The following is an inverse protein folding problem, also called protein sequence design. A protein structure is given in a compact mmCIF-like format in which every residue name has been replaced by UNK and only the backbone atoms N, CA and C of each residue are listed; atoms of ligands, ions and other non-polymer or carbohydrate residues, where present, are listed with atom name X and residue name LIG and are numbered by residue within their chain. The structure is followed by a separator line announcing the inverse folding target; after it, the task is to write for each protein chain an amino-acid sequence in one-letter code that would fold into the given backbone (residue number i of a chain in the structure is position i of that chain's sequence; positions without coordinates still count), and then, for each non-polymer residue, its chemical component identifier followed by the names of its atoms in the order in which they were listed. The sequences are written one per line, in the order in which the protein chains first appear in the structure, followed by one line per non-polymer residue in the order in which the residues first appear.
data_IF_924617037284
#
_entry.id   IF_924617037284
#
_cell.length_a   1.000
_cell.length_b   1.000
_cell.length_c   1.000
_cell.angle_alpha   90.00
_cell.angle_beta   90.00
_cell.angle_gamma   90.00
#
_symmetry.space_group_name_H-M   'P 1'
#
loop_
_entity.id
_entity.type
_entity.pdbx_description
1 polymer ?
#
# COMPACT_ATOMS: atom_id res chain seq x y z
N UNK A 1 -0.43 -7.52 1.37
CA UNK A 1 0.65 -7.91 1.49
C UNK A 1 0.05 -9.25 0.88
N UNK A 2 -1.05 -9.82 0.67
CA UNK A 2 -1.49 -11.89 0.22
C UNK A 2 -1.07 -11.77 -1.85
N UNK A 3 -1.56 -10.30 -2.11
CA UNK A 3 -0.77 -10.71 -3.94
C UNK A 3 0.45 -10.93 -4.17
N UNK A 4 1.84 -10.68 -2.72
CA UNK A 4 2.63 -11.24 -3.17
C UNK A 4 2.74 -13.09 -3.39
N UNK A 5 1.95 -13.57 -2.51
CA UNK A 5 2.11 -14.90 -2.25
C UNK A 5 1.96 -15.57 -3.37
N UNK A 6 0.87 -15.40 -4.26
CA UNK A 6 0.84 -16.04 -5.44
C UNK A 6 2.19 -16.06 -6.08
N UNK A 7 3.08 -15.16 -6.11
CA UNK A 7 4.32 -15.24 -7.25
C UNK A 7 5.29 -16.15 -6.29
N UNK A 8 5.15 -16.37 -4.67
CA UNK A 8 5.49 -17.07 -3.99
C UNK A 8 4.89 -18.61 -4.39
N UNK A 9 4.24 -19.30 -4.81
CA UNK A 9 3.64 -20.17 -5.19
C UNK A 9 3.35 -20.81 -6.63
N UNK A 10 3.33 -19.62 -7.26
CA UNK A 10 3.63 -19.66 -8.81
C UNK A 10 1.95 -19.86 -9.51
N UNK A 11 1.15 -19.34 -8.66
CA UNK A 11 -0.37 -18.88 -8.75
C UNK A 11 -0.96 -17.81 -9.39
N UNK A 12 -1.69 -18.04 -10.60
CA UNK A 12 -2.41 -16.91 -10.89
C UNK A 12 -3.60 -16.64 -10.07
N UNK A 13 -3.26 -15.00 -9.78
CA UNK A 13 -4.59 -13.98 -9.01
C UNK A 13 -5.94 -14.03 -9.08
N UNK A 14 -6.09 -14.27 -10.76
CA UNK A 14 -7.44 -14.20 -11.35
C UNK A 14 -8.44 -14.85 -10.21
N UNK A 15 -8.22 -15.90 -10.44
CA UNK A 15 -9.47 -17.31 -9.39
C UNK A 15 -9.53 -16.72 -7.71
N UNK A 16 -8.94 -15.52 -7.14
CA UNK A 16 -9.35 -15.08 -5.82
C UNK A 16 -10.01 -14.08 -6.19
N UNK A 17 -9.83 -12.64 -6.91
CA UNK A 17 -10.25 -11.55 -6.87
C UNK A 17 -11.42 -11.41 -8.14
N UNK A 18 -11.30 -11.91 -9.37
CA UNK A 18 -12.05 -11.90 -10.58
C UNK A 18 -13.76 -12.75 -10.28
N UNK A 19 -13.93 -13.65 -9.37
CA UNK A 19 -14.78 -14.34 -9.42
C UNK A 19 -15.24 -14.10 -7.31
N UNK A 20 -16.30 -14.04 -7.32
CA UNK A 20 -16.79 -13.75 -5.76
C UNK A 20 -17.58 -14.97 -5.75
N UNK A 21 -17.55 -15.91 -4.38
CA UNK A 21 -18.88 -16.42 -4.08
C UNK A 21 -19.85 -15.75 -3.75
N UNK A 22 -21.09 -16.77 -4.29
CA UNK A 22 -22.63 -15.82 -4.48
C UNK A 22 -23.10 -15.23 -3.17
N UNK A 23 -22.22 -15.68 -1.60
CA UNK A 23 -22.64 -15.29 -0.38
C UNK A 23 -21.21 -14.34 0.08
N UNK A 24 -20.27 -14.09 -0.63
CA UNK A 24 -19.04 -13.42 0.17
C UNK A 24 -19.43 -12.17 0.32
N UNK A 25 -20.74 -11.32 0.54
CA UNK A 25 -21.24 -10.17 0.50
C UNK A 25 -21.42 -9.63 2.51
N UNK A 26 -22.07 -11.44 2.25
CA UNK A 26 -22.43 -12.04 3.95
C UNK A 26 -21.20 -12.19 4.87
N UNK A 27 -19.58 -12.41 4.60
CA UNK A 27 -18.72 -12.96 5.09
C UNK A 27 -18.09 -11.89 6.46
N UNK A 28 -17.14 -11.47 7.00
CA UNK A 28 -16.58 -10.55 7.56
C UNK A 28 -16.16 -9.60 6.70
N UNK A 29 -15.30 -10.12 6.22
CA UNK A 29 -14.46 -9.23 5.18
C UNK A 29 -14.35 -9.56 3.57
N UNK A 30 -15.41 -9.19 2.98
CA UNK A 30 -16.08 -9.20 2.01
C UNK A 30 -14.92 -8.91 1.09
N UNK A 31 -14.09 -7.72 0.97
CA UNK A 31 -13.38 -7.68 0.02
C UNK A 31 -12.17 -8.25 0.03
N UNK A 32 -11.88 -8.92 1.29
CA UNK A 32 -10.70 -10.29 0.83
C UNK A 32 -11.25 -11.68 0.34
N UNK A 33 -12.49 -11.74 0.16
CA UNK A 33 -13.09 -12.81 -0.28
C UNK A 33 -13.01 -14.36 0.49
N UNK A 34 -12.95 -14.25 1.82
CA UNK A 34 -12.16 -15.44 3.08
C UNK A 34 -12.24 -16.56 2.54
N UNK A 35 -13.44 -17.18 1.74
CA UNK A 35 -12.99 -18.51 1.37
C UNK A 35 -12.71 -19.01 0.14
N UNK A 36 -11.90 -17.98 -0.72
CA UNK A 36 -11.14 -18.21 -1.46
C UNK A 36 -9.36 -18.30 -0.87
N UNK A 37 -9.32 -17.15 -0.04
CA UNK A 37 -8.18 -17.42 0.82
C UNK A 37 -8.01 -18.89 1.81
N UNK A 38 -9.40 -19.32 2.26
CA UNK A 38 -9.41 -20.92 2.56
C UNK A 38 -8.70 -21.80 1.98
N UNK A 39 -9.16 -21.54 0.67
CA UNK A 39 -9.47 -22.30 -0.21
C UNK A 39 -7.54 -22.70 -0.94
N UNK A 40 -6.78 -21.62 -1.11
CA UNK A 40 -5.55 -21.47 -1.14
C UNK A 40 -4.77 -21.86 0.34
N UNK A 41 -5.27 -22.04 1.23
CA UNK A 41 -4.53 -22.89 2.55
C UNK A 41 -5.11 -23.94 2.10
N UNK A 42 -6.07 -24.66 1.85
CA UNK A 42 -6.58 -26.10 1.90
C UNK A 42 -5.50 -26.58 0.60
N UNK A 43 -5.51 -25.93 -0.23
CA UNK A 43 -4.59 -26.80 -1.53
C UNK A 43 -3.01 -26.63 -1.38
N UNK A 44 -2.57 -25.29 -0.77
CA UNK A 44 -1.12 -25.27 0.04
C UNK A 44 -1.10 -26.72 0.91
N UNK A 45 -1.81 -26.80 1.92
CA UNK A 45 -1.54 -28.21 3.33
C UNK A 45 -1.76 -29.29 2.21
N UNK A 46 -2.32 -29.49 1.68
CA UNK A 46 -2.99 -31.07 0.48
C UNK A 46 -2.10 -31.03 -0.15
N UNK A 47 -1.21 -30.31 -0.90
CA UNK A 47 0.01 -30.69 -1.98
C UNK A 47 1.27 -30.77 -1.34
N UNK A 48 1.68 -29.87 -0.14
CA UNK A 48 2.81 -29.72 0.16
C UNK A 48 2.98 -30.62 1.58
N UNK A 49 2.08 -31.08 1.84
CA UNK A 49 1.84 -31.55 3.64
C UNK A 49 2.53 -30.55 4.71
N UNK A 50 2.37 -29.60 4.41
CA UNK A 50 2.89 -28.39 5.46
C UNK A 50 1.92 -27.67 5.91
N UNK A 51 2.03 -27.39 6.84
CA UNK A 51 0.83 -26.87 7.80
C UNK A 51 1.01 -25.12 7.59
N UNK A 52 -0.28 -24.65 7.44
CA UNK A 52 -0.98 -23.11 6.51
C UNK A 52 -1.88 -23.00 7.44
N UNK A 53 -2.00 -21.28 7.59
CA UNK A 53 -3.10 -21.14 7.92
C UNK A 53 -3.48 -19.18 7.02
N UNK A 54 -4.29 -19.11 7.33
CA UNK A 54 -4.57 -17.20 6.71
C UNK A 54 -3.46 -15.98 7.20
N UNK A 55 -2.97 -16.51 8.96
CA UNK A 55 -1.72 -15.44 9.40
C UNK A 55 -0.38 -16.21 8.49
N UNK A 56 -0.17 -16.96 9.02
CA UNK A 56 0.84 -17.70 8.54
C UNK A 56 1.05 -17.80 6.55
N UNK A 57 0.01 -17.84 6.61
CA UNK A 57 0.47 -17.52 4.76
C UNK A 57 0.97 -15.83 4.54
N UNK A 58 -0.08 -14.57 5.20
CA UNK A 58 0.43 -13.11 5.09
C UNK A 58 1.78 -13.12 5.32
N UNK A 59 2.47 -13.91 6.56
CA UNK A 59 3.40 -13.85 7.19
C UNK A 59 4.57 -14.26 6.39
N UNK A 60 4.33 -15.59 5.80
CA UNK A 60 5.23 -16.12 4.44
C UNK A 60 5.53 -14.96 3.31
N UNK A 61 4.42 -14.21 2.91
CA UNK A 61 3.78 -13.01 1.76
C UNK A 61 4.99 -11.80 2.02
N UNK A 62 4.94 -11.79 4.16
CA UNK A 62 5.31 -10.53 4.67
C UNK A 62 7.12 -10.44 4.34
N UNK A 63 7.69 -11.52 4.68
CA UNK A 63 8.98 -12.06 4.41
C UNK A 63 9.34 -11.03 3.42
N UNK A 64 8.74 -12.20 2.14
CA UNK A 64 9.76 -11.88 0.94
C UNK A 64 8.77 -10.40 0.55
N UNK A 65 8.18 -9.68 0.64
CA UNK A 65 8.00 -8.03 0.35
C UNK A 65 8.71 -7.23 1.03
N UNK A 66 9.44 -7.97 2.35
CA UNK A 66 10.40 -7.07 3.17
C UNK A 66 11.78 -7.75 2.60
N UNK A 67 11.90 -8.06 2.03
CA UNK A 67 13.14 -8.65 1.07
C UNK A 67 13.08 -8.30 -0.36
N UNK A 68 12.09 -7.86 -1.09
CA UNK A 68 12.16 -7.24 -1.98
C UNK A 68 12.40 -5.30 -1.66
N UNK A 69 11.75 -4.98 -0.58
CA UNK A 69 12.03 -3.79 -0.44
C UNK A 69 13.58 -3.51 0.00
N UNK A 70 14.08 -4.25 1.23
CA UNK A 70 15.70 -4.40 1.00
C UNK A 70 16.04 -4.47 -0.32
N UNK A 71 15.71 -5.67 -1.21
CA UNK A 71 16.68 -5.21 -2.51
C UNK A 71 16.79 -3.84 -3.34
N UNK A 72 15.34 -3.67 -3.29
CA UNK A 72 15.43 -1.51 -4.05
C UNK A 72 16.56 -0.58 -3.50
N UNK A 73 16.43 -1.12 -1.52
CA UNK A 73 17.09 -0.36 -1.36
C UNK A 73 18.69 -0.83 -1.95
N UNK A 74 18.91 -2.12 -1.88
CA UNK A 74 20.50 -1.75 -2.04
C UNK A 74 21.06 -1.79 -3.79
N UNK A 75 19.92 -1.69 -4.54
CA UNK A 75 19.78 -1.05 -5.93
C UNK A 75 19.62 0.62 -6.06
N UNK A 76 19.83 1.41 -5.07
CA UNK A 76 19.29 2.31 -4.63
C UNK A 76 18.04 3.11 -5.01
N UNK A 77 17.48 2.51 -4.75
CA UNK A 77 15.84 3.00 -4.56
C UNK A 77 14.81 2.50 -3.59
N UNK A 78 13.74 2.75 -3.11
CA UNK A 78 12.67 2.40 -2.58
C UNK A 78 13.12 3.19 -1.30
N UNK A 79 13.53 4.36 -1.22
CA UNK A 79 13.23 5.40 -0.04
C UNK A 79 12.06 6.18 -0.10
N UNK A 80 11.70 6.84 1.21
CA UNK A 80 10.38 7.74 0.92
C UNK A 80 10.15 8.54 -0.17
N UNK A 81 11.71 9.40 -0.96
CA UNK A 81 11.72 9.75 -1.78
C UNK A 81 11.28 9.04 -3.63
N UNK A 82 11.06 7.98 -3.29
CA UNK A 82 10.87 7.06 -4.49
C UNK A 82 9.25 6.21 -4.22
N UNK A 83 8.64 6.67 -3.34
CA UNK A 83 7.51 6.26 -3.28
C UNK A 83 6.58 7.41 -3.25
N UNK A 84 6.70 8.17 -4.16
CA UNK A 84 5.84 9.53 -4.22
C UNK A 84 4.85 9.30 -5.31
N UNK A 85 3.90 9.46 -5.57
CA UNK A 85 2.90 9.41 -6.97
C UNK A 85 3.03 10.13 -8.06
N UNK A 86 2.36 9.98 -9.10
CA UNK A 86 3.27 11.35 -10.42
C UNK A 86 2.65 12.50 -9.79
N UNK A 87 2.51 13.87 -10.13
CA UNK A 87 2.20 14.78 -9.64
C UNK A 87 0.34 15.32 -9.74
N UNK A 88 0.24 14.42 -11.01
CA UNK A 88 -1.18 14.47 -11.88
C UNK A 88 -2.13 13.80 -11.02
N UNK A 89 -1.67 12.83 -10.52
CA UNK A 89 -2.33 11.99 -9.92
C UNK A 89 -2.86 12.13 -8.37
N UNK A 90 -2.35 13.09 -7.99
CA UNK A 90 -3.15 13.90 -6.55
C UNK A 90 -4.11 15.04 -6.84
N UNK A 91 -3.78 15.82 -7.51
CA UNK A 91 -4.58 17.23 -8.07
C UNK A 91 -4.54 17.17 -9.42
N UNK A 92 -5.38 18.51 -9.89
CA UNK A 92 -5.74 19.14 -10.73
C UNK A 92 -4.34 19.84 -11.28
N UNK A 93 -4.43 19.70 -12.71
CA UNK A 93 -2.48 20.19 -13.03
C UNK A 93 -2.77 21.51 -13.93
N UNK A 94 -4.04 21.98 -14.23
CA UNK A 94 -4.04 22.64 -15.29
C UNK A 94 -5.31 23.18 -14.70
N UNK A 95 -6.11 24.44 -15.08
CA UNK A 95 -6.96 25.57 -14.51
C UNK A 95 -8.38 25.35 -15.44
N UNK A 96 -7.90 24.52 -16.89
CA UNK A 96 -9.30 23.70 -17.26
C UNK A 96 -9.81 22.52 -16.40
N UNK A 97 -8.69 21.71 -15.99
CA UNK A 97 -9.15 20.40 -15.05
C UNK A 97 -9.88 20.47 -13.92
N UNK A 98 -9.46 21.72 -12.83
CA UNK A 98 -10.21 22.38 -11.91
C UNK A 98 -11.49 22.55 -12.54
N UNK A 99 -11.50 23.91 -13.44
CA UNK A 99 -12.95 23.87 -14.00
C UNK A 99 -14.08 23.06 -14.63
N UNK A 100 -13.75 21.79 -15.13
CA UNK A 100 -14.18 20.99 -15.59
C UNK A 100 -14.89 20.20 -14.38
N UNK A 101 -14.54 20.05 -13.04
CA UNK A 101 -15.26 19.52 -11.91
C UNK A 101 -15.09 20.79 -10.85
N UNK A 102 -15.35 22.07 -11.14
CA UNK A 102 -15.24 22.84 -10.07
C UNK A 102 -15.88 22.78 -8.80
N UNK A 103 -17.57 21.96 -9.21
CA UNK A 103 -18.35 21.88 -7.65
C UNK A 103 -17.62 21.22 -7.40
N UNK A 104 -17.13 20.13 -7.41
CA UNK A 104 -15.88 18.84 -7.04
C UNK A 104 -15.26 19.37 -6.01
N UNK A 105 -14.09 20.18 -6.48
CA UNK A 105 -13.54 20.83 -5.59
C UNK A 105 -13.48 21.78 -4.48
N UNK A 106 -14.35 23.12 -5.50
CA UNK A 106 -15.02 24.05 -4.63
C UNK A 106 -15.41 23.60 -3.19
N UNK A 107 -16.32 21.90 -3.73
CA UNK A 107 -17.16 21.55 -2.17
C UNK A 107 -15.76 21.10 -1.29
N UNK A 108 -14.57 20.56 -1.69
CA UNK A 108 -13.69 19.79 -1.00
C UNK A 108 -12.61 21.60 -0.27
N UNK A 109 -12.83 22.22 -0.29
CA UNK A 109 -11.99 23.77 -0.20
C UNK A 109 -12.96 23.96 1.05
N UNK A 110 -14.21 23.61 0.98
CA UNK A 110 -15.32 24.06 2.09
C UNK A 110 -15.52 23.12 3.05
N UNK A 111 -16.01 22.03 2.48
CA UNK A 111 -16.02 20.73 3.94
C UNK A 111 -15.00 20.38 4.16
N UNK A 112 -13.73 20.32 3.43
CA UNK A 112 -12.39 19.42 4.31
C UNK A 112 -11.58 20.17 4.64
N UNK A 113 -11.38 21.45 4.11
CA UNK A 113 -10.55 22.66 4.58
C UNK A 113 -10.77 23.67 5.23
N UNK A 114 -12.43 24.01 5.60
CA UNK A 114 -12.90 25.18 5.58
C UNK A 114 -12.68 26.28 5.50
N UNK A 115 -12.34 26.37 3.71
CA UNK A 115 -12.10 27.72 2.66
C UNK A 115 -13.43 27.61 1.66
N UNK A 116 -13.77 28.99 1.88
CA UNK A 116 -14.58 29.72 1.25
C UNK A 116 -13.70 29.94 -0.41
N UNK A 117 -14.11 29.12 -1.44
CA UNK A 117 -13.58 29.52 -2.56
C UNK A 117 -13.78 30.84 -3.28
N UNK A 118 -14.83 31.38 -2.74
CA UNK A 118 -15.25 32.78 -3.34
C UNK A 118 -14.31 33.91 -3.02
N UNK A 119 -13.86 34.52 -4.30
CA UNK A 119 -12.62 35.82 -4.25
C UNK A 119 -11.51 34.98 -4.44
N UNK A 120 -11.45 33.70 -4.86
CA UNK A 120 -10.12 33.17 -5.18
C UNK A 120 -10.08 32.68 -6.45
N UNK A 121 -8.65 33.44 -7.34
CA UNK A 121 -8.72 33.01 -8.42
C UNK A 121 -8.59 30.92 -8.38
N UNK A 122 -8.69 30.16 -9.87
CA UNK A 122 -8.45 28.81 -10.03
C UNK A 122 -7.00 29.10 -9.54
N UNK A 123 -5.90 29.22 -9.90
CA UNK A 123 -4.61 29.10 -9.61
C UNK A 123 -3.94 28.85 -8.43
N UNK A 124 -5.13 29.70 -7.26
CA UNK A 124 -4.61 29.88 -5.85
C UNK A 124 -5.72 28.34 -4.76
N UNK A 125 -6.89 28.16 -5.56
CA UNK A 125 -7.83 27.05 -5.33
C UNK A 125 -7.43 25.98 -5.67
N UNK A 126 -6.17 25.78 -6.72
CA UNK A 126 -5.37 24.52 -7.10
C UNK A 126 -4.44 24.89 -6.30
N UNK A 127 -3.69 25.53 -5.78
CA UNK A 127 -2.85 25.43 -4.90
C UNK A 127 -2.93 24.68 -3.58
N UNK A 128 -3.64 25.60 -3.07
CA UNK A 128 -4.48 25.28 -1.44
C UNK A 128 -5.13 23.50 -1.73
N UNK A 129 -5.73 23.33 -2.58
CA UNK A 129 -6.39 21.70 -2.72
C UNK A 129 -5.28 20.54 -2.89
N UNK A 130 -3.85 20.87 -3.37
CA UNK A 130 -2.89 20.06 -3.38
C UNK A 130 -1.98 20.11 -2.64
N UNK A 131 -1.83 21.29 -1.84
CA UNK A 131 -1.07 20.97 -0.57
C UNK A 131 -1.57 20.27 0.08
N UNK A 132 -3.33 20.32 0.53
CA UNK A 132 -4.04 19.35 1.19
C UNK A 132 -3.40 17.31 0.76
N UNK A 133 -4.01 17.95 -0.88
CA UNK A 133 -3.69 16.10 -0.55
C UNK A 133 -2.43 15.80 -0.71
N UNK A 134 -0.95 16.62 -0.69
CA UNK A 134 0.06 15.85 -0.88
C UNK A 134 0.11 15.40 0.54
N UNK A 135 -0.21 16.45 1.32
CA UNK A 135 -0.42 16.30 2.80
C UNK A 135 -0.99 15.07 3.40
N UNK A 136 -2.22 14.77 2.74
CA UNK A 136 -2.51 13.78 3.36
C UNK A 136 -2.55 12.32 2.27
N UNK A 137 -1.29 12.24 1.65
CA UNK A 137 -0.59 11.08 0.92
C UNK A 137 0.22 10.66 1.81
N UNK A 138 1.14 12.10 2.36
CA UNK A 138 2.08 11.85 3.71
C UNK A 138 1.37 11.28 4.38
N UNK A 139 1.06 11.43 5.08
CA UNK A 139 -0.54 10.88 6.17
C UNK A 139 -0.31 9.31 5.92
N UNK A 140 -0.42 9.45 4.80
CA UNK A 140 -1.17 7.78 4.22
C UNK A 140 -0.12 7.25 4.53
N UNK A 141 1.19 7.49 3.73
CA UNK A 141 2.59 6.57 3.81
C UNK A 141 3.23 6.42 5.32
N UNK A 142 2.72 7.15 6.04
CA UNK A 142 3.63 7.31 7.26
C UNK A 142 2.94 6.05 7.86
N UNK A 143 1.48 6.10 8.11
CA UNK A 143 0.42 5.36 8.71
C UNK A 143 0.82 3.84 7.97
N UNK A 144 1.30 3.70 6.53
CA UNK A 144 1.36 2.47 5.57
C UNK A 144 2.81 1.78 6.27
N UNK A 145 3.80 2.88 6.48
CA UNK A 145 5.09 2.41 6.71
C UNK A 145 5.45 2.08 8.28
N UNK A 146 4.70 2.54 9.41
CA UNK A 146 4.36 1.81 10.45
C UNK A 146 4.00 0.55 10.66
N UNK A 147 3.07 -0.12 9.87
CA UNK A 147 2.13 -0.74 9.90
C UNK A 147 2.86 -1.97 8.82
N UNK A 148 3.77 -1.86 8.04
CA UNK A 148 5.03 -2.72 7.44
C UNK A 148 6.20 -2.83 8.12
N UNK A 149 6.39 -2.26 9.85
CA UNK A 149 7.44 -1.87 10.99
C UNK A 149 8.43 -1.32 9.81
N UNK A 150 8.38 -0.66 9.26
CA UNK A 150 9.34 0.68 8.21
C UNK A 150 9.60 1.72 9.02
N UNK A 151 10.63 2.59 9.20
CA UNK A 151 10.87 4.01 9.74
C UNK A 151 10.46 5.00 8.41
N UNK A 152 9.72 6.56 9.51
CA UNK A 152 10.02 7.41 8.50
C UNK A 152 10.63 7.78 6.81
N UNK A 153 11.58 6.93 6.36
CA UNK A 153 12.42 6.99 5.63
C UNK A 153 11.63 5.81 4.67
N UNK A 154 11.07 4.96 5.00
CA UNK A 154 10.51 3.92 4.30
C UNK A 154 11.71 2.53 4.54
N UNK A 155 12.54 2.62 5.61
CA UNK A 155 13.06 1.64 5.71
C UNK A 155 12.81 0.74 6.44
N UNK A 156 12.80 -0.90 6.04
CA UNK A 156 12.51 -1.68 6.89
C UNK A 156 13.32 -1.65 8.62
N UNK A 157 12.68 -1.69 9.65
CA UNK A 157 13.18 -1.73 11.04
C UNK A 157 13.60 -3.29 11.33
N UNK A 158 15.27 -3.21 11.76
CA UNK A 158 16.01 -4.76 12.06
C UNK A 158 15.14 -5.20 12.80
N UNK A 159 14.13 -4.29 14.06
CA UNK A 159 13.53 -5.48 14.92
C UNK A 159 12.44 -6.13 14.39
N UNK A 160 11.74 -5.53 13.10
CA UNK A 160 10.75 -5.98 12.80
C UNK A 160 11.00 -7.56 11.75
N UNK A 161 12.43 -6.79 10.78
CA UNK A 161 13.14 -7.94 10.13
C UNK A 161 12.90 -9.41 11.03
N UNK A 162 13.76 -8.93 11.88
CA UNK A 162 13.97 -10.37 13.27
C UNK A 162 12.51 -10.92 13.49
N UNK A 163 11.95 -9.90 13.55
CA UNK A 163 10.02 -10.61 14.73
C UNK A 163 9.77 -11.34 12.94
N UNK A 164 9.32 -10.98 11.71
CA UNK A 164 9.01 -11.63 10.81
C UNK A 164 10.11 -12.91 10.15
N UNK A 165 11.39 -13.34 10.57
CA UNK A 165 12.71 -14.35 10.78
C UNK A 165 12.62 -13.76 9.27
N UNK A 166 13.16 -12.59 8.52
CA UNK A 166 13.93 -11.94 7.61
C UNK A 166 15.08 -11.17 7.97
N UNK A 167 15.64 -11.38 8.85
CA UNK A 167 17.05 -11.04 9.76
C UNK A 167 18.41 -12.00 8.69
N UNK A 168 18.50 -12.52 7.69
CA UNK A 168 19.43 -12.98 7.04
C UNK A 168 20.49 -12.02 7.00
N UNK A 169 21.56 -12.30 7.41
CA UNK A 169 23.47 -11.60 7.71
C UNK A 169 23.29 -10.31 6.24
N UNK A 170 22.61 -10.83 5.01
CA UNK A 170 23.01 -9.81 3.51
C UNK A 170 21.95 -8.57 3.92
N UNK A 171 21.02 -8.92 4.11
CA UNK A 171 19.42 -7.85 4.44
C UNK A 171 19.64 -7.23 5.57
N UNK A 172 19.98 -7.82 6.63
CA UNK A 172 20.38 -6.18 7.91
C UNK A 172 21.78 -6.13 7.40
N UNK A 173 22.48 -6.34 6.55
CA UNK A 173 23.57 -5.67 6.13
C UNK A 173 23.54 -4.73 5.15
N UNK A 174 22.91 -4.52 4.06
CA UNK A 174 21.86 -3.50 3.23
C UNK A 174 21.16 -2.18 4.21
N UNK A 175 20.48 -2.96 5.42
CA UNK A 175 19.35 -2.25 5.85
C UNK A 175 20.13 -1.09 6.50
N UNK A 176 21.73 -1.57 7.49
CA UNK A 176 22.31 -0.88 8.83
C UNK A 176 22.61 0.46 7.72
N UNK A 177 23.11 0.36 6.22
CA UNK A 177 23.62 1.26 5.16
C UNK A 177 22.56 2.76 5.37
N UNK A 178 21.12 2.38 5.64
CA UNK A 178 20.24 3.38 5.26
C UNK A 178 19.44 3.57 6.78
N UNK A 179 20.00 3.52 8.29
CA UNK A 179 19.58 3.86 9.52
C UNK A 179 20.68 4.43 9.74
#
# INVERSE_FOLDING_TARGET
MFRTWFGLQGLCKLPWNDIEPANNAETDEPAKVPEHVQNYVDIYTAITGKPLNKKTLIEQSERVYNFQKVFCLRMGKGRRIDDVPPYRAVGPVTEEEYLSRQDRYDKQLKEKLNIDPEGKSTTEKMDILRKYREDQYQQLIDAVYERKGWNAQGVPKIEHLQKIGMDLPEVIEVVKRFL
#
